data_IF_381600661743
#
_entry.id   IF_381600661743
#
_cell.length_a   1.000
_cell.length_b   1.000
_cell.length_c   1.000
_cell.angle_alpha   90.00
_cell.angle_beta   90.00
_cell.angle_gamma   90.00
#
_symmetry.space_group_name_H-M   'P 1'
#
loop_
_entity.id
_entity.type
_entity.pdbx_description
1 polymer ?
#
# COMPACT_ATOMS: atom_id res chain seq x y z
N UNK A 1 -11.60 -27.36 59.24
CA UNK A 1 -10.80 -27.14 58.01
C UNK A 1 -10.71 -28.43 56.62
N UNK A 2 -11.81 -28.54 56.13
CA UNK A 2 -11.97 -29.40 55.19
C UNK A 2 -11.66 -28.88 53.98
N UNK A 3 -10.64 -29.91 53.10
CA UNK A 3 -9.88 -30.00 51.63
C UNK A 3 -11.43 -29.97 51.19
N UNK A 4 -11.08 -28.84 49.63
CA UNK A 4 -11.74 -28.81 48.58
C UNK A 4 -11.44 -29.94 47.18
N UNK A 5 -11.63 -30.78 47.18
CA UNK A 5 -11.03 -32.10 45.86
C UNK A 5 -12.47 -32.84 45.85
N UNK A 6 -13.86 -32.28 44.85
CA UNK A 6 -14.87 -33.19 44.99
C UNK A 6 -15.11 -32.76 43.17
N UNK A 7 -14.72 -33.58 42.64
CA UNK A 7 -14.99 -33.98 41.03
C UNK A 7 -15.46 -34.99 41.12
N UNK A 8 -16.82 -35.38 40.44
CA UNK A 8 -17.16 -36.37 39.62
C UNK A 8 -17.70 -35.68 38.21
N UNK A 9 -16.75 -35.97 37.42
CA UNK A 9 -17.10 -36.63 35.91
C UNK A 9 -18.01 -37.57 35.76
N UNK A 10 -19.45 -37.25 34.90
CA UNK A 10 -20.07 -37.29 34.12
C UNK A 10 -21.30 -36.95 33.74
N UNK A 11 -21.72 -36.59 32.51
CA UNK A 11 -22.66 -35.89 31.61
C UNK A 11 -22.20 -35.94 30.42
N UNK A 12 -22.00 -36.88 29.13
CA UNK A 12 -22.05 -36.63 27.41
C UNK A 12 -23.43 -36.66 27.82
N UNK A 13 -23.37 -35.09 26.95
CA UNK A 13 -24.84 -35.25 25.88
C UNK A 13 -24.60 -34.18 24.88
N UNK A 14 -23.68 -34.26 23.53
CA UNK A 14 -23.53 -32.93 22.71
C UNK A 14 -24.66 -33.27 21.60
N UNK A 15 -25.86 -32.91 21.40
CA UNK A 15 -26.38 -32.64 20.22
C UNK A 15 -25.63 -31.45 19.32
N UNK A 16 -25.09 -32.29 18.37
CA UNK A 16 -24.57 -31.27 16.60
C UNK A 16 -25.83 -31.37 16.23
N UNK A 17 -26.06 -30.18 15.94
CA UNK A 17 -27.37 -29.90 14.93
C UNK A 17 -26.20 -28.42 13.99
N UNK A 18 -25.66 -29.53 12.61
CA UNK A 18 -25.59 -28.84 11.43
C UNK A 18 -26.15 -28.26 11.01
N UNK A 19 -26.93 -27.25 10.77
CA UNK A 19 -28.02 -26.48 9.68
C UNK A 19 -27.26 -25.17 8.86
N UNK A 20 -26.85 -25.56 7.74
CA UNK A 20 -26.97 -25.25 6.42
C UNK A 20 -25.90 -25.84 5.85
N UNK A 21 -26.54 -26.81 5.21
CA UNK A 21 -25.67 -27.20 3.87
C UNK A 21 -26.79 -27.47 2.76
N UNK A 22 -26.44 -26.58 1.59
CA UNK A 22 -27.32 -26.67 0.04
C UNK A 22 -27.79 -25.44 0.17
N UNK A 23 -27.09 -24.53 -0.87
CA UNK A 23 -27.27 -24.35 -2.00
C UNK A 23 -26.29 -23.43 -2.49
N UNK A 24 -25.38 -23.93 -3.70
CA UNK A 24 -24.69 -23.22 -4.56
C UNK A 24 -24.88 -22.55 -5.65
N UNK A 25 -25.47 -21.18 -5.96
CA UNK A 25 -25.36 -20.46 -6.84
C UNK A 25 -24.30 -20.21 -7.55
N UNK A 26 -23.58 -20.73 -8.60
CA UNK A 26 -22.00 -20.21 -9.69
C UNK A 26 -22.99 -19.10 -10.17
N UNK A 27 -21.56 -18.13 -10.39
CA UNK A 27 -21.59 -17.03 -11.23
C UNK A 27 -22.75 -15.97 -11.26
N UNK A 28 -22.07 -14.75 -10.78
CA UNK A 28 -22.52 -13.40 -11.55
C UNK A 28 -21.75 -12.32 -10.49
N UNK A 29 -20.20 -12.39 -11.39
CA UNK A 29 -20.03 -10.45 -11.44
C UNK A 29 -20.61 -9.61 -11.06
N UNK A 30 -19.94 -8.82 -9.65
CA UNK A 30 -19.06 -7.21 -9.96
C UNK A 30 -18.51 -7.33 -8.92
N UNK A 31 -17.74 -6.28 -9.55
CA UNK A 31 -16.51 -5.69 -8.66
C UNK A 31 -16.75 -4.61 -7.57
N UNK A 32 -17.39 -5.29 -6.20
CA UNK A 32 -17.17 -4.18 -4.82
C UNK A 32 -16.57 -4.37 -4.06
N UNK A 33 -15.82 -4.03 -3.63
CA UNK A 33 -14.69 -3.87 -2.39
C UNK A 33 -15.65 -4.74 -1.34
N UNK A 34 -14.73 -5.89 -1.28
CA UNK A 34 -14.94 -6.31 0.00
C UNK A 34 -14.68 -5.55 1.69
N UNK A 35 -15.82 -5.13 1.75
CA UNK A 35 -15.74 -4.24 3.32
C UNK A 35 -16.15 -5.53 4.00
N UNK A 36 -14.42 -5.78 4.91
CA UNK A 36 -14.39 -6.69 6.39
C UNK A 36 -15.28 -5.64 7.28
N UNK A 37 -16.23 -6.36 8.10
CA UNK A 37 -17.00 -5.97 9.16
C UNK A 37 -15.80 -5.13 10.43
N UNK A 38 -16.53 -4.14 10.37
CA UNK A 38 -16.04 -2.69 10.96
C UNK A 38 -14.70 -1.76 10.51
N UNK A 39 -15.84 -0.78 9.51
CA UNK A 39 -14.55 0.36 9.48
C UNK A 39 -13.14 0.23 9.00
N UNK A 40 -12.87 -0.67 8.92
CA UNK A 40 -11.08 -1.12 8.08
C UNK A 40 -11.34 -1.61 7.12
N UNK A 41 -11.24 -0.88 5.68
CA UNK A 41 -10.61 -1.12 4.57
C UNK A 41 -9.92 -2.33 4.89
N UNK A 42 -10.55 -3.52 3.90
CA UNK A 42 -9.86 -4.46 3.53
C UNK A 42 -8.19 -4.35 3.25
N UNK A 43 -7.22 -4.96 3.79
CA UNK A 43 -5.78 -4.59 3.80
C UNK A 43 -5.63 -4.41 2.24
N UNK A 44 -5.03 -4.22 1.66
CA UNK A 44 -4.43 -3.85 -0.07
C UNK A 44 -3.73 -5.53 -0.17
N UNK A 45 -4.08 -5.83 -1.32
CA UNK A 45 -3.25 -7.19 -2.14
C UNK A 45 -1.78 -6.84 -2.13
N UNK A 46 -1.31 -8.07 -1.83
CA UNK A 46 0.08 -7.92 -1.79
C UNK A 46 0.28 -7.60 -3.67
N UNK A 47 1.05 -7.15 -4.07
CA UNK A 47 1.68 -6.60 -5.31
C UNK A 47 3.36 -7.24 -5.73
N UNK A 48 3.81 -7.47 -6.94
CA UNK A 48 5.11 -7.82 -7.25
C UNK A 48 6.08 -7.16 -6.62
N UNK A 49 5.89 -5.50 -6.78
CA UNK A 49 6.70 -4.73 -6.27
C UNK A 49 6.99 -5.76 -4.72
N UNK A 50 5.96 -5.69 -3.79
CA UNK A 50 6.28 -5.82 -2.34
C UNK A 50 6.69 -6.89 -2.06
N UNK A 51 6.40 -8.11 -2.99
CA UNK A 51 7.38 -9.66 -3.10
C UNK A 51 8.86 -9.58 -3.40
N UNK A 52 9.35 -8.27 -4.39
CA UNK A 52 10.83 -8.12 -4.25
C UNK A 52 11.22 -7.24 -3.61
N UNK A 53 10.50 -5.80 -3.38
CA UNK A 53 10.94 -5.46 -1.91
C UNK A 53 11.75 -6.25 -0.83
N UNK A 54 10.24 -7.33 -0.45
CA UNK A 54 10.79 -7.62 0.89
C UNK A 54 12.28 -9.09 0.90
N UNK A 55 12.37 -9.03 -0.95
CA UNK A 55 13.33 -9.99 -1.65
C UNK A 55 14.99 -9.73 -1.59
N UNK A 56 14.55 -8.06 -1.25
CA UNK A 56 16.20 -6.89 -1.44
C UNK A 56 16.47 -7.48 -0.32
N UNK A 57 18.01 -8.08 0.09
CA UNK A 57 18.64 -8.84 0.97
C UNK A 57 19.71 -7.69 1.58
N UNK A 58 19.49 -6.37 0.91
CA UNK A 58 20.36 -5.50 1.47
C UNK A 58 20.92 -4.49 0.01
N UNK A 59 21.28 -3.41 0.72
CA UNK A 59 22.20 -2.20 -0.46
C UNK A 59 23.14 -3.05 -1.51
N UNK A 60 23.65 -3.98 -1.31
CA UNK A 60 24.44 -4.93 -2.04
C UNK A 60 23.89 -5.54 -3.06
N UNK A 61 22.63 -5.97 -2.47
CA UNK A 61 22.11 -6.85 -3.88
C UNK A 61 21.38 -6.16 -5.01
N UNK A 62 22.29 -5.90 -5.18
CA UNK A 62 22.00 -4.90 -7.57
C UNK A 62 21.50 -5.68 -7.93
N UNK A 63 21.15 -6.99 -8.40
CA UNK A 63 20.16 -7.85 -9.21
C UNK A 63 18.79 -7.69 -8.23
N UNK A 64 18.83 -8.07 -7.16
CA UNK A 64 17.01 -7.46 -6.31
C UNK A 64 16.82 -6.02 -6.47
N UNK A 65 17.82 -5.04 -6.22
CA UNK A 65 17.12 -4.12 -6.50
C UNK A 65 17.02 -3.38 -7.92
N UNK A 66 17.64 -4.03 -8.58
CA UNK A 66 17.41 -3.87 -10.15
C UNK A 66 16.09 -4.48 -10.87
N UNK A 67 15.38 -5.43 -10.33
CA UNK A 67 14.25 -6.32 -10.46
C UNK A 67 13.21 -5.38 -10.24
N UNK A 68 13.31 -4.95 -8.80
CA UNK A 68 12.53 -3.81 -7.96
C UNK A 68 12.08 -2.67 -8.74
N UNK A 69 13.00 -2.22 -9.01
CA UNK A 69 13.39 -0.38 -9.44
C UNK A 69 12.90 -1.15 -11.16
N UNK A 70 13.25 -2.26 -12.26
CA UNK A 70 12.27 -2.46 -12.96
C UNK A 70 10.81 -2.56 -13.04
N UNK A 71 10.31 -3.27 -12.30
CA UNK A 71 8.88 -3.76 -11.91
C UNK A 71 8.59 -2.46 -11.50
N UNK A 72 9.37 -1.25 -10.33
CA UNK A 72 8.12 -0.04 -10.13
C UNK A 72 8.01 0.89 -11.35
N UNK A 73 9.32 0.86 -11.75
CA UNK A 73 9.26 1.95 -12.98
C UNK A 73 8.58 1.47 -14.64
N UNK A 74 8.01 0.24 -14.24
CA UNK A 74 7.26 -0.48 -15.56
C UNK A 74 5.68 0.04 -14.73
N UNK A 75 5.44 0.40 -13.29
CA UNK A 75 3.96 0.63 -13.63
C UNK A 75 3.34 1.66 -14.52
N UNK A 76 2.29 1.08 -14.59
CA UNK A 76 1.84 2.64 -15.53
C UNK A 76 1.20 3.85 -15.25
N UNK A 77 0.98 3.81 -13.62
CA UNK A 77 0.64 5.12 -12.74
C UNK A 77 1.62 4.80 -11.30
N UNK A 78 2.30 5.88 -11.40
CA UNK A 78 2.27 6.48 -9.14
C UNK A 78 1.26 6.77 -9.32
N UNK A 79 0.46 6.64 -7.85
CA UNK A 79 -0.50 7.66 -7.13
C UNK A 79 -0.03 8.02 -6.18
N UNK A 80 -0.29 9.42 -5.98
CA UNK A 80 -0.34 10.51 -5.30
C UNK A 80 -1.71 10.64 -4.15
N UNK A 81 -1.84 10.92 -3.00
CA UNK A 81 -2.69 11.77 -2.51
C UNK A 81 -2.76 13.16 -2.29
N UNK A 82 -3.88 14.01 -2.94
CA UNK A 82 -3.54 15.53 -2.81
C UNK A 82 -4.61 15.85 -2.14
N UNK A 83 -3.67 16.97 -1.35
CA UNK A 83 -3.66 17.67 -0.21
C UNK A 83 -3.83 18.68 -0.53
N UNK A 84 -5.30 19.51 0.12
CA UNK A 84 -5.27 21.55 0.00
C UNK A 84 -6.51 21.59 -0.78
N UNK A 85 -6.85 23.09 -1.04
CA UNK A 85 -8.00 23.64 -1.45
C UNK A 85 -8.24 22.73 -2.83
N UNK A 86 -9.32 22.42 -3.92
CA UNK A 86 -9.48 22.18 -4.81
C UNK A 86 -9.03 23.66 -5.71
N UNK A 87 -8.33 22.70 -6.77
CA UNK A 87 -7.99 23.64 -7.87
C UNK A 87 -6.10 24.03 -7.41
N UNK A 88 -5.80 24.39 -6.15
CA UNK A 88 -4.94 23.96 -6.01
C UNK A 88 -3.68 22.86 -4.95
N UNK A 89 -4.31 21.71 -5.45
CA UNK A 89 -3.85 20.44 -4.66
C UNK A 89 -2.24 20.02 -5.32
N UNK A 90 -1.91 19.83 -4.00
CA UNK A 90 -0.49 19.13 -4.48
C UNK A 90 -0.08 17.94 -4.03
N UNK A 91 0.74 16.98 -4.34
CA UNK A 91 1.02 15.22 -3.57
C UNK A 91 1.70 15.98 -1.95
N UNK A 92 0.61 14.77 -1.13
CA UNK A 92 0.69 14.56 0.13
C UNK A 92 2.80 14.42 0.10
N UNK A 93 2.96 15.03 1.26
CA UNK A 93 4.46 15.01 1.64
C UNK A 93 4.55 14.97 3.15
N UNK A 94 5.42 14.32 3.72
CA UNK A 94 6.06 13.75 5.46
C UNK A 94 7.56 14.05 5.29
N UNK A 95 7.42 14.73 6.17
CA UNK A 95 9.03 14.82 6.92
C UNK A 95 9.42 13.42 7.71
N UNK A 96 10.49 12.74 7.03
CA UNK A 96 10.84 11.02 7.16
C UNK A 96 12.33 11.63 7.93
N UNK A 97 12.87 11.19 8.80
CA UNK A 97 14.63 11.33 9.65
C UNK A 97 14.61 12.39 8.84
N UNK A 98 13.66 13.94 8.79
CA UNK A 98 14.17 15.64 8.72
C UNK A 98 14.43 16.13 6.98
N UNK A 99 13.77 14.81 6.49
CA UNK A 99 14.05 14.99 4.76
C UNK A 99 12.34 15.24 4.67
N UNK A 100 12.61 15.91 3.48
CA UNK A 100 11.01 16.41 2.70
C UNK A 100 10.61 14.88 1.96
N UNK A 101 9.55 14.41 2.04
CA UNK A 101 9.19 12.96 1.00
C UNK A 101 8.19 12.60 0.74
N UNK A 102 7.98 12.63 -0.85
CA UNK A 102 6.45 12.28 -1.42
C UNK A 102 6.11 10.96 -0.71
N UNK A 103 4.62 11.18 -0.52
CA UNK A 103 4.16 9.94 -0.27
C UNK A 103 3.53 9.26 -1.55
N UNK A 104 4.48 7.86 -2.28
CA UNK A 104 4.01 7.52 -3.54
C UNK A 104 3.14 6.07 -3.37
N UNK A 105 2.55 5.94 -4.29
CA UNK A 105 1.77 4.66 -3.94
C UNK A 105 1.60 3.83 -5.84
N UNK A 106 1.50 2.74 -5.20
CA UNK A 106 2.10 1.41 -6.53
C UNK A 106 0.52 1.46 -6.91
N UNK A 107 -0.35 1.41 -6.05
CA UNK A 107 -2.00 1.60 -6.59
C UNK A 107 -3.00 2.75 -5.80
N UNK A 108 -3.96 3.10 -6.66
CA UNK A 108 -4.96 3.53 -6.16
C UNK A 108 -5.82 3.32 -4.80
N UNK A 109 -5.75 2.24 -4.79
CA UNK A 109 -6.29 1.44 -3.65
C UNK A 109 -5.49 1.43 -2.35
N UNK A 110 -4.35 1.66 -2.65
CA UNK A 110 -3.12 1.41 -1.47
C UNK A 110 -3.01 2.93 -0.72
N UNK A 111 -2.83 4.10 -1.64
CA UNK A 111 -3.27 5.35 -1.46
C UNK A 111 -4.54 5.80 -0.67
N UNK A 112 -5.50 5.38 -1.13
CA UNK A 112 -6.83 5.44 -0.31
C UNK A 112 -6.77 5.00 1.01
N UNK A 113 -6.24 3.57 1.12
CA UNK A 113 -6.31 2.70 2.37
C UNK A 113 -5.14 3.44 3.17
N UNK A 114 -4.19 4.12 3.06
CA UNK A 114 -3.41 4.97 3.70
C UNK A 114 -4.47 6.02 3.85
N UNK A 115 -5.02 6.74 3.24
CA UNK A 115 -5.46 8.10 3.26
C UNK A 115 -6.74 7.86 4.54
N UNK A 116 -7.43 6.76 4.36
CA UNK A 116 -8.11 6.45 5.54
C UNK A 116 -7.56 5.98 6.67
N UNK A 117 -6.67 5.26 7.06
CA UNK A 117 -6.04 4.76 8.26
C UNK A 117 -5.69 6.12 8.79
N UNK A 118 -4.63 7.15 8.38
CA UNK A 118 -4.57 7.65 8.61
C UNK A 118 -5.60 9.48 8.51
N UNK A 119 -6.78 8.84 8.70
CA UNK A 119 -7.55 10.18 8.86
C UNK A 119 -7.95 11.21 7.85
N UNK A 120 -7.18 11.02 6.90
CA UNK A 120 -7.16 11.98 6.15
C UNK A 120 -8.29 12.11 5.07
N UNK A 121 -9.09 11.24 4.63
CA UNK A 121 -10.15 10.98 3.93
C UNK A 121 -11.25 10.06 5.04
N UNK A 122 -12.53 10.16 5.31
CA UNK A 122 -13.65 9.28 5.52
C UNK A 122 -13.25 8.10 5.16
N UNK A 123 -14.04 6.87 5.62
CA UNK A 123 -14.33 5.46 4.99
C UNK A 123 -15.18 5.62 3.87
N UNK A 124 -16.44 6.68 3.60
CA UNK A 124 -17.10 6.68 2.67
C UNK A 124 -16.77 7.91 1.79
N UNK A 125 -15.83 8.16 2.25
CA UNK A 125 -15.60 9.55 0.85
C UNK A 125 -14.51 8.73 0.05
N UNK A 126 -14.68 9.68 -1.63
CA UNK A 126 -13.42 9.78 -2.61
C UNK A 126 -12.22 9.86 -2.40
N UNK A 127 -11.33 8.82 -2.73
CA UNK A 127 -9.91 10.18 -2.15
C UNK A 127 -9.96 11.12 -3.65
N UNK A 128 -9.13 12.28 -3.13
CA UNK A 128 -8.64 12.67 -4.41
C UNK A 128 -7.43 12.50 -4.51
N UNK A 129 -6.24 11.48 -5.37
CA UNK A 129 -5.26 10.71 -5.86
C UNK A 129 -5.33 11.48 -7.35
N UNK A 130 -4.07 12.06 -7.09
CA UNK A 130 -3.03 12.72 -8.71
C UNK A 130 -2.26 11.33 -9.19
N UNK A 131 -2.54 10.67 -10.37
CA UNK A 131 -1.72 9.63 -11.32
C UNK A 131 -1.13 10.17 -12.03
N UNK A 132 0.29 9.69 -11.70
CA UNK A 132 1.28 10.38 -12.68
C UNK A 132 2.04 9.39 -13.33
N UNK A 133 2.68 9.36 -14.48
CA UNK A 133 3.49 8.20 -15.13
C UNK A 133 5.13 8.37 -14.44
N UNK A 134 5.40 6.96 -14.23
CA UNK A 134 6.92 7.26 -13.92
C UNK A 134 7.60 8.42 -15.06
N UNK A 135 7.88 8.01 -15.80
CA UNK A 135 8.37 9.28 -17.37
C UNK A 135 8.28 10.86 -16.83
N UNK A 136 6.45 11.27 -16.55
CA UNK A 136 6.17 12.59 -16.09
C UNK A 136 7.49 13.01 -14.70
N UNK A 137 7.29 12.24 -13.98
CA UNK A 137 7.63 12.08 -12.53
C UNK A 137 9.79 12.40 -12.56
N UNK A 138 9.76 11.50 -13.87
CA UNK A 138 10.89 11.43 -14.39
C UNK A 138 11.64 12.67 -14.74
N UNK A 139 10.23 13.30 -15.75
CA UNK A 139 11.15 14.70 -16.28
C UNK A 139 10.24 16.01 -15.47
N UNK A 140 9.61 15.74 -14.37
CA UNK A 140 9.51 17.16 -13.71
C UNK A 140 10.46 16.89 -12.39
N UNK A 141 11.33 15.76 -12.39
CA UNK A 141 12.11 15.83 -10.68
C UNK A 141 12.96 16.91 -10.31
N UNK A 142 13.00 17.67 -11.64
CA UNK A 142 14.52 18.89 -11.13
C UNK A 142 12.80 19.59 -10.13
N UNK A 143 11.90 20.04 -10.66
CA UNK A 143 11.19 20.58 -9.68
C UNK A 143 10.94 20.32 -8.54
N UNK A 144 10.70 19.00 -8.29
CA UNK A 144 10.74 18.35 -6.84
C UNK A 144 12.23 18.98 -6.05
N UNK A 145 13.09 18.83 -6.08
CA UNK A 145 14.73 19.04 -6.27
C UNK A 145 14.02 20.88 -5.75
N UNK A 146 13.94 21.67 -6.53
CA UNK A 146 13.88 23.20 -6.28
C UNK A 146 12.69 23.34 -5.13
N UNK A 147 11.86 22.34 -4.89
CA UNK A 147 11.03 22.58 -3.53
C UNK A 147 11.30 21.64 -2.52
N UNK A 148 12.80 21.44 -2.41
CA UNK A 148 13.36 20.44 -1.82
C UNK A 148 12.72 19.19 -1.08
N UNK A 149 12.17 18.69 -1.63
CA UNK A 149 11.60 16.97 -2.13
C UNK A 149 12.92 16.60 -2.12
N UNK A 150 13.08 15.48 -0.85
CA UNK A 150 14.53 14.87 -1.31
C UNK A 150 14.24 13.71 -2.07
N UNK A 151 13.01 12.66 -1.47
CA UNK A 151 12.49 11.94 -2.60
C UNK A 151 10.83 11.27 -2.43
N UNK A 152 11.34 10.34 -2.79
CA UNK A 152 9.64 9.39 -3.04
C UNK A 152 10.02 7.94 -2.29
N UNK A 153 8.96 7.91 -1.10
CA UNK A 153 8.69 7.16 -0.43
C UNK A 153 7.74 6.12 -1.16
N UNK A 154 7.63 4.76 -1.28
CA UNK A 154 6.73 4.25 -1.72
C UNK A 154 5.92 2.89 -1.15
N UNK A 155 4.32 3.14 -0.93
CA UNK A 155 3.75 2.42 0.13
C UNK A 155 4.24 2.51 1.32
N UNK A 156 4.61 3.51 1.94
CA UNK A 156 5.04 3.94 3.57
C UNK A 156 4.91 2.49 5.01
N UNK A 157 3.24 2.24 4.61
CA UNK A 157 2.77 1.23 4.82
C UNK A 157 2.76 0.37 4.89
N UNK A 158 3.57 -0.50 3.86
CA UNK A 158 3.51 -1.57 3.30
C UNK A 158 5.03 -2.02 3.26
N UNK A 159 5.49 -1.60 1.99
CA UNK A 159 6.84 -1.88 1.66
C UNK A 159 7.74 -1.01 2.32
N UNK A 160 7.49 0.32 2.23
CA UNK A 160 8.81 1.45 2.32
C UNK A 160 9.74 1.60 1.94
N UNK A 161 9.55 1.25 0.81
CA UNK A 161 11.05 1.28 -0.28
C UNK A 161 11.37 2.93 -0.80
N UNK A 162 12.54 3.45 -1.13
CA UNK A 162 12.59 4.81 -1.49
C UNK A 162 13.16 5.00 -2.47
N UNK A 163 13.43 5.94 -3.52
CA UNK A 163 14.18 6.67 -4.24
C UNK A 163 14.56 8.14 -4.35
N UNK A 164 15.91 8.84 -4.06
CA UNK A 164 16.48 9.94 -3.65
C UNK A 164 15.96 10.48 -5.10
N UNK A 165 15.23 11.59 -5.43
CA UNK A 165 14.13 12.74 -6.46
C UNK A 165 15.96 12.93 -7.24
N UNK A 166 16.92 12.97 -6.77
CA UNK A 166 18.22 13.21 -7.73
C UNK A 166 19.13 11.50 -8.40
N UNK A 167 18.23 10.89 -7.97
CA UNK A 167 18.57 9.14 -8.60
C UNK A 167 17.38 9.00 -9.18
N UNK A 168 16.33 9.53 -9.63
CA UNK A 168 14.79 9.74 -10.47
C UNK A 168 15.15 9.13 -11.86
N UNK A 169 16.31 10.13 -12.39
CA UNK A 169 16.73 10.41 -13.67
C UNK A 169 17.88 8.93 -13.71
N UNK A 170 18.45 9.02 -13.22
CA UNK A 170 19.30 7.45 -13.27
C UNK A 170 19.35 6.70 -12.72
N UNK A 171 17.95 5.76 -12.29
CA UNK A 171 17.49 4.62 -12.47
C UNK A 171 16.44 4.49 -13.39
N UNK A 172 16.30 5.27 -14.02
CA UNK A 172 15.02 5.32 -15.33
C UNK A 172 15.89 4.68 -16.35
N UNK A 173 17.02 6.03 -16.59
CA UNK A 173 17.89 5.16 -17.45
C UNK A 173 18.51 4.03 -17.42
N UNK A 174 18.57 3.57 -16.50
CA UNK A 174 19.26 2.05 -16.12
C UNK A 174 18.06 0.72 -16.37
N UNK A 175 16.83 1.47 -15.87
CA UNK A 175 15.80 0.36 -16.42
C UNK A 175 15.61 0.74 -17.83
N UNK A 176 15.47 1.47 -18.63
CA UNK A 176 14.66 1.52 -19.94
C UNK A 176 15.54 1.68 -21.26
N UNK A 177 17.36 1.78 -21.16
CA UNK A 177 18.38 1.66 -21.91
C UNK A 177 19.38 0.81 -21.99
N UNK A 178 18.92 -0.44 -20.68
CA UNK A 178 19.75 -1.65 -20.46
C UNK A 178 19.13 -2.71 -21.82
#
# INVERSE_FOLDING_TARGET
MTDPTDMPFQGEDRPSESIYQGERPAAAVDGAPVTTRLGQLAEPEETETDVLAARVAGPEDHEGMADLWRATMDLPYWWFIAVGDPGMESPAAAKIDGQLMLLTYTSAERARHFAVQNEMVAPEEDLRAIALSPQELVDTAEAYQEAEIAGLMFDPHLSGYFIPTDQLGVVWDAVHQA
#
